data_IF_186406876904
#
_entry.id   IF_186406876904
#
_cell.length_a   1.000
_cell.length_b   1.000
_cell.length_c   1.000
_cell.angle_alpha   90.00
_cell.angle_beta   90.00
_cell.angle_gamma   90.00
#
_symmetry.space_group_name_H-M   'P 1'
#
loop_
_entity.id
_entity.type
_entity.pdbx_description
1 polymer ?
#
# COMPACT_ATOMS: atom_id res chain seq x y z
N UNK A 1 7.40 -3.28 14.84
CA UNK A 1 9.00 -3.35 13.97
C UNK A 1 8.40 -2.29 12.76
N UNK A 2 9.29 -1.47 12.65
CA UNK A 2 9.07 -0.51 11.36
C UNK A 2 9.23 -1.37 10.04
N UNK A 3 7.99 -0.84 8.84
CA UNK A 3 7.74 -1.67 7.49
C UNK A 3 9.24 -1.14 6.92
N UNK A 4 9.78 -2.75 5.74
CA UNK A 4 11.01 -2.28 5.07
C UNK A 4 10.39 -2.10 3.83
N UNK A 5 10.51 -0.70 3.29
CA UNK A 5 10.27 -0.80 1.78
C UNK A 5 11.89 -1.41 0.91
N UNK A 6 11.25 -1.87 -0.26
CA UNK A 6 12.40 -2.34 -0.81
C UNK A 6 12.26 -1.82 -1.70
N UNK A 7 13.17 -1.13 -2.50
CA UNK A 7 13.03 -0.24 -4.16
C UNK A 7 13.57 -0.86 -5.02
N UNK A 8 13.37 -0.68 -6.05
CA UNK A 8 14.38 -1.01 -7.34
C UNK A 8 13.57 0.02 -8.69
N UNK A 9 14.98 0.75 -8.85
CA UNK A 9 14.57 1.04 -10.56
C UNK A 9 13.96 0.32 -11.71
N UNK A 10 12.86 0.90 -12.32
CA UNK A 10 12.13 0.00 -13.53
C UNK A 10 12.00 0.97 -14.23
N UNK A 11 12.39 1.08 -15.31
CA UNK A 11 12.50 1.92 -16.43
C UNK A 11 12.82 3.43 -16.25
N UNK A 12 11.93 4.38 -16.18
CA UNK A 12 12.31 5.68 -15.83
C UNK A 12 11.81 6.26 -14.36
N UNK A 13 11.25 5.21 -13.49
CA UNK A 13 11.02 5.53 -12.11
C UNK A 13 11.40 4.31 -11.26
N UNK A 14 10.62 4.34 -10.02
CA UNK A 14 11.46 3.87 -8.73
C UNK A 14 10.14 2.43 -8.52
N UNK A 15 9.94 1.50 -8.73
CA UNK A 15 8.81 0.84 -8.19
C UNK A 15 9.44 0.07 -6.56
N UNK A 16 8.51 0.27 -5.21
CA UNK A 16 9.06 -0.28 -4.51
C UNK A 16 7.64 -1.16 -3.48
N UNK A 17 8.35 -1.86 -2.95
CA UNK A 17 7.12 -3.35 -1.93
C UNK A 17 7.43 -3.08 -0.67
N UNK A 18 6.29 -3.41 0.58
CA UNK A 18 6.52 -3.60 1.19
C UNK A 18 5.00 -3.95 1.96
N UNK A 19 5.26 -4.90 3.16
CA UNK A 19 4.00 -5.64 3.89
C UNK A 19 3.05 -4.44 4.01
N UNK A 20 1.76 -4.53 4.16
CA UNK A 20 1.23 -3.93 5.26
C UNK A 20 1.90 -3.15 6.06
N UNK A 21 1.30 -1.87 6.19
CA UNK A 21 1.73 -1.30 7.53
C UNK A 21 0.65 -1.76 8.56
N UNK A 22 1.40 -1.48 9.94
CA UNK A 22 0.55 -1.51 11.08
C UNK A 22 0.45 -2.92 11.63
N UNK A 23 1.08 -3.67 10.95
CA UNK A 23 1.47 -5.67 11.02
C UNK A 23 1.14 -6.48 12.58
N UNK A 24 2.88 -4.44 13.04
CA UNK A 24 3.19 -4.97 14.37
C UNK A 24 2.50 -4.32 15.28
N UNK A 25 1.38 -3.57 15.04
CA UNK A 25 0.67 -2.75 16.00
C UNK A 25 1.36 -1.37 16.00
N UNK A 26 2.26 -0.89 15.00
CA UNK A 26 3.28 0.60 14.79
C UNK A 26 2.70 1.19 13.47
N UNK A 27 1.14 1.16 13.50
CA UNK A 27 0.59 1.80 11.81
C UNK A 27 1.17 3.44 11.63
N UNK A 28 1.18 4.09 12.58
CA UNK A 28 1.56 5.56 12.18
C UNK A 28 3.04 6.09 12.72
N UNK A 29 3.84 5.06 12.96
CA UNK A 29 5.00 5.09 12.57
C UNK A 29 5.65 4.34 11.23
N UNK A 30 4.99 3.35 10.46
CA UNK A 30 4.90 2.81 9.13
C UNK A 30 4.33 3.77 8.39
N UNK A 31 2.83 4.47 8.72
CA UNK A 31 2.86 5.58 7.62
C UNK A 31 3.70 6.87 7.37
N UNK A 32 4.51 7.13 8.74
CA UNK A 32 5.53 8.23 8.78
C UNK A 32 6.65 7.47 7.99
N UNK A 33 7.45 6.57 7.94
CA UNK A 33 8.66 5.88 7.27
C UNK A 33 7.54 5.95 5.40
N UNK A 34 6.85 5.34 5.19
CA UNK A 34 6.27 5.36 4.01
C UNK A 34 6.23 7.18 3.28
N UNK A 35 5.69 7.74 3.94
CA UNK A 35 5.53 8.99 3.35
C UNK A 35 6.56 10.11 3.61
N UNK A 36 7.77 9.59 4.97
CA UNK A 36 9.06 10.17 4.45
C UNK A 36 9.60 9.92 2.64
N UNK A 37 9.37 8.63 2.37
CA UNK A 37 9.77 8.45 0.83
C UNK A 37 8.90 8.51 -0.52
N UNK A 38 8.25 9.67 0.36
CA UNK A 38 7.20 10.66 -1.12
C UNK A 38 6.46 9.86 -2.26
N UNK A 39 5.78 8.51 -1.97
CA UNK A 39 5.15 7.73 -3.32
C UNK A 39 4.12 8.71 -4.22
N UNK A 40 4.86 8.56 -5.07
CA UNK A 40 3.63 9.22 -6.22
C UNK A 40 2.30 8.69 -6.30
N UNK A 41 2.69 7.19 -6.24
CA UNK A 41 1.59 6.06 -6.54
C UNK A 41 1.30 5.19 -5.61
N UNK A 42 0.50 4.95 -4.59
CA UNK A 42 0.29 2.94 -4.05
C UNK A 42 -0.90 2.51 -4.23
N UNK A 43 -0.59 0.90 -4.45
CA UNK A 43 -0.83 0.16 -4.77
C UNK A 43 -1.48 -0.59 -3.37
N UNK A 44 -2.72 -1.06 -2.97
CA UNK A 44 -2.81 -1.71 -2.06
C UNK A 44 -3.74 -3.44 -2.52
N UNK A 45 -3.05 -4.33 -1.98
CA UNK A 45 -3.59 -5.48 -2.43
C UNK A 45 -4.71 -6.49 -1.33
N UNK A 46 -4.05 -6.01 -0.52
CA UNK A 46 -4.73 -6.34 1.18
C UNK A 46 -6.26 -6.55 1.18
N UNK A 47 -6.85 -7.16 1.36
CA UNK A 47 -8.27 -7.05 1.46
C UNK A 47 -8.80 -5.99 2.39
N UNK A 48 -10.07 -5.13 2.29
CA UNK A 48 -10.78 -4.70 3.49
C UNK A 48 -10.86 -5.12 4.59
N UNK A 49 -11.09 -6.08 4.51
CA UNK A 49 -11.54 -7.23 6.36
C UNK A 49 -10.15 -7.12 6.86
N UNK A 50 -8.92 -7.56 6.05
CA UNK A 50 -7.90 -8.13 6.90
C UNK A 50 -7.20 -6.57 6.51
N UNK A 51 -7.26 -5.12 6.10
CA UNK A 51 -6.95 -4.68 6.36
C UNK A 51 -7.29 -3.43 7.93
N UNK A 52 -8.75 -3.79 8.41
CA UNK A 52 -9.70 -3.84 9.56
C UNK A 52 -8.86 -4.71 10.53
N UNK A 53 -8.63 -5.69 10.37
CA UNK A 53 -7.61 -6.72 11.44
C UNK A 53 -6.32 -5.97 11.66
N UNK A 54 -5.85 -5.36 10.67
CA UNK A 54 -4.88 -5.31 11.21
C UNK A 54 -4.71 -4.19 11.64
N UNK A 55 -5.87 -3.35 11.51
CA UNK A 55 -5.70 -1.90 12.19
C UNK A 55 -5.54 -0.45 11.67
N UNK A 56 -5.50 -0.94 9.86
CA UNK A 56 -5.15 0.33 9.19
C UNK A 56 -5.99 0.21 7.91
N UNK A 57 -7.15 0.46 8.37
CA UNK A 57 -8.58 0.75 7.73
C UNK A 57 -8.80 1.68 7.11
N UNK A 58 -7.70 2.89 7.22
CA UNK A 58 -7.83 4.41 7.80
C UNK A 58 -6.60 4.59 6.20
N UNK A 59 -6.01 3.77 6.08
CA UNK A 59 -4.99 3.83 4.66
C UNK A 59 -4.97 4.12 3.77
N UNK A 60 -5.75 3.91 3.21
CA UNK A 60 -5.99 4.50 1.79
C UNK A 60 -6.49 6.72 2.31
N UNK A 61 -7.20 6.47 3.08
CA UNK A 61 -7.01 8.14 3.27
C UNK A 61 -6.10 8.91 3.65
N UNK A 62 -5.25 8.33 4.67
CA UNK A 62 -3.84 8.77 4.71
C UNK A 62 -3.02 9.00 3.91
N UNK A 63 -2.68 7.73 2.70
CA UNK A 63 -2.01 8.29 2.11
C UNK A 63 -3.01 9.68 0.72
N UNK A 64 -4.10 9.57 0.63
CA UNK A 64 -4.87 10.68 0.20
C UNK A 64 -4.44 12.15 0.52
N UNK A 65 -4.52 12.20 1.78
CA UNK A 65 -4.51 13.11 2.75
C UNK A 65 -2.75 14.05 2.63
N UNK A 66 -2.17 12.96 2.40
CA UNK A 66 -0.49 13.16 2.19
C UNK A 66 -0.41 13.61 0.57
N UNK A 67 -1.08 13.55 -0.48
CA UNK A 67 -0.83 14.03 -1.58
C UNK A 67 -0.81 13.08 -2.44
N UNK A 68 -0.49 11.44 -1.62
CA UNK A 68 -0.13 10.29 -2.90
C UNK A 68 -1.73 10.13 -3.48
N UNK A 69 -0.88 9.34 -4.74
CA UNK A 69 -2.97 9.06 -5.08
C UNK A 69 -2.87 7.39 -4.63
N UNK A 70 -3.77 6.67 -4.16
CA UNK A 70 -4.03 5.88 -3.62
C UNK A 70 -4.65 4.35 -5.05
N UNK A 71 -4.38 3.62 -5.04
CA UNK A 71 -5.60 2.30 -5.92
C UNK A 71 -5.82 1.17 -4.81
N UNK A 72 -6.40 0.50 -4.27
CA UNK A 72 -7.13 -0.29 -3.69
C UNK A 72 -8.15 -1.73 -5.24
N UNK A 73 -6.76 -2.50 -4.83
CA UNK A 73 -6.86 -3.29 -6.00
C UNK A 73 -6.90 -4.79 -5.18
N UNK A 74 -8.14 -4.91 -4.19
CA UNK A 74 -7.77 -6.19 -3.52
C UNK A 74 -7.67 -7.90 -3.86
N UNK A 75 -6.59 -8.30 -3.45
CA UNK A 75 -6.69 -9.81 -3.99
C UNK A 75 -7.04 -10.69 -2.59
N UNK A 76 -7.56 -12.03 -2.59
CA UNK A 76 -7.57 -12.77 -1.92
C UNK A 76 -5.78 -13.32 -1.21
N UNK A 77 -5.60 -14.13 -0.50
CA UNK A 77 -4.38 -14.58 0.18
C UNK A 77 -3.70 -15.40 -0.89
N UNK A 78 -3.19 -15.73 -1.07
CA UNK A 78 -2.76 -17.29 -2.55
C UNK A 78 -3.24 -16.73 -4.08
N UNK A 79 -4.40 -15.79 -3.62
CA UNK A 79 -5.28 -15.38 -4.97
C UNK A 79 -4.41 -14.83 -6.29
N UNK A 80 -5.55 -14.66 -7.40
CA UNK A 80 -4.82 -13.89 -8.67
C UNK A 80 -6.10 -13.12 -8.53
N UNK A 81 -5.20 -11.47 -9.35
CA UNK A 81 -6.02 -11.04 -10.10
C UNK A 81 -6.86 -11.41 -10.62
N UNK A 82 -8.38 -10.77 -10.74
CA UNK A 82 -9.88 -10.93 -11.34
C UNK A 82 -9.66 -10.99 -12.59
N UNK A 83 -10.29 -10.43 -13.01
CA UNK A 83 -10.66 -10.05 -14.35
C UNK A 83 -10.38 -8.47 -14.53
N UNK A 84 -9.28 -8.06 -14.42
CA UNK A 84 -8.05 -6.81 -14.98
C UNK A 84 -9.39 -5.97 -16.07
N UNK A 85 -10.43 -4.81 -15.28
CA UNK A 85 -10.47 -3.75 -16.34
C UNK A 85 -9.49 -2.88 -16.92
N UNK A 86 -8.64 -3.22 -18.35
CA UNK A 86 -7.47 -2.10 -18.40
C UNK A 86 -8.09 -0.62 -18.54
N UNK A 87 -9.26 -0.44 -18.39
CA UNK A 87 -9.93 0.98 -18.09
C UNK A 87 -9.76 1.89 -17.45
N UNK A 88 -9.83 1.08 -15.98
CA UNK A 88 -9.37 1.91 -14.40
C UNK A 88 -8.47 2.07 -14.37
N UNK A 89 -7.19 1.56 -15.43
CA UNK A 89 -5.62 2.19 -15.32
C UNK A 89 -5.17 3.08 -15.95
#
# INVERSE_FOLDING_TARGET
>A
MSVVIKALQVAGGIVAICPCPGGDGEFDADMAHIRDWKPALVISLTPSAEMAALGCADLGARFVEQGARWLHFPIEDFGVPGEIDTKTW
#
